data_IF_034933059246
#
_entry.id   IF_034933059246
#
_cell.length_a   1.000
_cell.length_b   1.000
_cell.length_c   1.000
_cell.angle_alpha   90.00
_cell.angle_beta   90.00
_cell.angle_gamma   90.00
#
_symmetry.space_group_name_H-M   'P 1'
#
loop_
_entity.id
_entity.type
_entity.pdbx_description
1 polymer ?
#
# COMPACT_ATOMS: atom_id res chain seq x y z
N UNK A 1 -8.36 11.85 -21.07
CA UNK A 1 -7.33 12.68 -21.42
C UNK A 1 -5.81 11.69 -21.16
N UNK A 2 -5.58 11.71 -20.22
CA UNK A 2 -4.26 11.04 -19.74
C UNK A 2 -3.95 9.70 -21.00
N UNK A 3 -5.00 8.84 -20.54
CA UNK A 3 -4.43 7.47 -21.44
C UNK A 3 -3.85 7.55 -23.14
N UNK A 4 -4.81 8.67 -23.22
CA UNK A 4 -4.66 9.27 -24.33
C UNK A 4 -3.69 9.83 -25.27
N UNK A 5 -2.84 10.39 -24.37
CA UNK A 5 -1.67 11.07 -24.09
C UNK A 5 -0.55 9.98 -24.40
N UNK A 6 -0.29 8.70 -23.52
CA UNK A 6 0.40 7.81 -23.59
C UNK A 6 0.23 7.07 -25.15
N UNK A 7 -1.32 7.22 -25.61
CA UNK A 7 -1.32 6.59 -27.14
C UNK A 7 -0.46 7.19 -28.29
N UNK A 8 -1.16 8.79 -28.12
CA UNK A 8 -0.81 9.31 -28.97
C UNK A 8 1.06 9.46 -29.21
N UNK A 9 1.70 9.71 -28.03
CA UNK A 9 3.16 9.80 -28.25
C UNK A 9 3.78 8.98 -27.79
N UNK A 10 3.39 7.29 -28.66
CA UNK A 10 3.62 6.11 -28.72
C UNK A 10 4.75 4.87 -27.48
N UNK A 11 4.07 5.94 -26.56
CA UNK A 11 4.52 5.14 -25.30
C UNK A 11 4.12 4.02 -24.84
N UNK A 12 4.92 3.09 -24.29
CA UNK A 12 4.06 1.99 -23.72
C UNK A 12 2.91 1.77 -23.07
N UNK A 13 2.04 0.42 -23.30
CA UNK A 13 0.78 0.77 -22.38
C UNK A 13 0.82 0.87 -20.96
N UNK A 14 0.16 1.91 -20.32
CA UNK A 14 0.16 2.03 -18.96
C UNK A 14 -0.82 0.50 -18.20
N UNK A 15 -0.20 -0.37 -17.53
CA UNK A 15 -1.32 -1.67 -17.28
C UNK A 15 -1.32 -1.10 -15.72
N UNK A 16 -0.67 -0.81 -14.93
CA UNK A 16 -0.41 -0.37 -13.52
C UNK A 16 -0.05 1.02 -12.66
N UNK A 17 -0.35 1.53 -11.62
CA UNK A 17 -0.04 2.53 -11.41
C UNK A 17 0.36 2.11 -9.69
N UNK A 18 1.76 2.12 -9.37
CA UNK A 18 2.06 1.13 -7.77
C UNK A 18 2.96 2.84 -7.14
N UNK A 19 2.51 3.21 -5.78
CA UNK A 19 3.01 4.45 -5.02
C UNK A 19 4.01 3.39 -4.14
N UNK A 20 5.15 3.13 -5.09
CA UNK A 20 6.33 2.36 -4.27
C UNK A 20 7.77 3.16 -4.87
N UNK A 21 7.30 4.38 -5.13
CA UNK A 21 8.68 5.18 -5.83
C UNK A 21 9.49 5.83 -5.00
N UNK A 22 9.97 7.16 -4.70
CA UNK A 22 10.64 7.98 -3.83
C UNK A 22 9.32 8.29 -2.52
N UNK A 23 9.81 8.20 -1.57
CA UNK A 23 9.03 8.54 -0.33
C UNK A 23 7.83 7.57 0.12
N UNK A 24 6.55 7.73 1.71
CA UNK A 24 5.56 7.05 1.39
C UNK A 24 4.48 7.67 1.62
N UNK A 25 3.71 7.32 0.99
CA UNK A 25 2.15 7.36 0.42
C UNK A 25 1.58 7.89 2.25
N UNK A 26 1.80 7.06 3.27
CA UNK A 26 1.64 7.25 4.38
C UNK A 26 1.96 8.50 5.64
N UNK A 27 3.28 8.79 5.21
CA UNK A 27 3.63 10.06 5.10
C UNK A 27 3.27 11.15 4.68
N UNK A 28 2.33 11.52 3.85
CA UNK A 28 1.88 12.05 3.08
C UNK A 28 0.51 11.75 2.39
N UNK A 29 -0.59 11.21 3.33
CA UNK A 29 -2.01 10.72 2.96
C UNK A 29 -2.53 11.43 1.95
N UNK A 30 -3.33 12.91 2.53
CA UNK A 30 -4.20 13.97 1.81
C UNK A 30 -3.14 14.07 -0.14
N UNK A 31 -2.19 14.45 -0.03
CA UNK A 31 -2.13 14.68 -1.44
C UNK A 31 -1.37 13.29 -2.31
N UNK A 32 -1.71 11.81 -1.73
CA UNK A 32 -1.18 10.34 -2.29
C UNK A 32 -2.78 10.37 -2.75
N UNK A 33 -3.63 10.91 -1.51
CA UNK A 33 -5.51 10.28 -2.18
C UNK A 33 -5.54 11.40 -3.53
N UNK A 34 -5.44 12.83 -2.93
CA UNK A 34 -5.30 13.34 -4.07
C UNK A 34 -5.29 12.88 -5.56
N UNK A 35 -3.73 12.39 -5.49
CA UNK A 35 -3.68 12.27 -6.83
C UNK A 35 -4.01 10.68 -7.16
N UNK A 36 -4.39 9.53 -6.16
CA UNK A 36 -5.34 8.37 -6.25
C UNK A 36 -6.19 8.95 -7.07
N UNK A 37 -7.04 9.74 -6.62
CA UNK A 37 -8.66 10.10 -7.13
C UNK A 37 -8.56 10.66 -8.36
N UNK A 38 -7.42 11.72 -8.94
CA UNK A 38 -7.38 12.25 -10.17
C UNK A 38 -6.38 10.98 -11.15
N UNK A 39 -6.13 10.14 -11.01
CA UNK A 39 -5.98 9.17 -11.97
C UNK A 39 -6.71 8.66 -12.11
N UNK A 40 -7.66 7.95 -11.16
CA UNK A 40 -9.48 7.16 -11.23
C UNK A 40 -10.21 8.11 -12.10
N UNK A 41 -10.38 9.43 -11.86
CA UNK A 41 -11.05 10.21 -12.72
C UNK A 41 -11.37 9.65 -14.25
N UNK A 42 -12.84 9.90 -14.49
CA UNK A 42 -13.09 9.33 -15.96
C UNK A 42 -12.62 10.53 -16.59
N UNK A 43 -12.75 11.99 -16.37
CA UNK A 43 -12.15 13.15 -17.14
C UNK A 43 -11.17 13.03 -17.42
N UNK A 44 -10.12 12.45 -16.15
CA UNK A 44 -8.81 13.23 -16.13
C UNK A 44 -7.84 11.57 -17.17
N UNK A 45 -7.39 10.92 -15.86
CA UNK A 45 -6.73 9.50 -16.56
C UNK A 45 -7.61 8.53 -16.87
N UNK A 46 -8.70 8.43 -15.68
CA UNK A 46 -9.85 7.05 -16.23
C UNK A 46 -8.67 6.07 -16.12
N UNK A 47 -8.06 5.91 -15.16
CA UNK A 47 -7.51 4.49 -14.68
C UNK A 47 -8.45 3.59 -13.96
N UNK A 48 -8.33 2.68 -14.16
CA UNK A 48 -8.88 1.79 -13.29
C UNK A 48 -8.37 1.74 -11.74
N UNK A 49 -9.27 2.06 -10.73
CA UNK A 49 -8.61 1.32 -9.09
C UNK A 49 -8.17 0.27 -9.37
N UNK A 50 -8.68 -0.47 -9.65
CA UNK A 50 -8.10 -2.16 -9.34
C UNK A 50 -6.67 -2.49 -10.00
N UNK A 51 -6.13 -1.50 -10.66
CA UNK A 51 -5.11 -0.98 -11.00
C UNK A 51 -3.84 -0.56 -10.54
N UNK A 52 -4.30 0.29 -9.69
CA UNK A 52 -4.01 1.24 -8.43
C UNK A 52 -3.85 0.85 -7.29
N UNK A 53 -2.05 1.17 -6.72
CA UNK A 53 -1.75 0.16 -5.28
C UNK A 53 -1.16 1.35 -4.88
N UNK A 54 -1.76 1.98 -3.47
CA UNK A 54 -0.96 2.95 -2.86
C UNK A 54 -0.47 1.48 -1.68
N UNK A 55 1.09 1.99 -1.45
CA UNK A 55 1.88 1.43 -0.60
C UNK A 55 2.28 2.51 0.72
N UNK A 56 2.72 1.66 1.79
CA UNK A 56 3.02 2.29 2.90
C UNK A 56 3.77 1.12 4.25
N UNK A 57 4.57 1.91 4.93
CA UNK A 57 5.29 1.45 5.77
C UNK A 57 4.57 1.07 7.01
N UNK A 58 3.16 2.08 6.84
CA UNK A 58 2.79 2.18 7.88
C UNK A 58 3.24 3.48 9.30
N UNK A 59 3.50 4.40 8.78
CA UNK A 59 3.69 5.74 10.16
C UNK A 59 3.15 6.07 10.99
N UNK A 60 2.14 5.26 11.01
CA UNK A 60 0.48 5.52 12.52
C UNK A 60 -0.08 4.68 11.74
N UNK A 61 -1.54 4.36 12.26
CA UNK A 61 -2.32 3.67 12.33
C UNK A 61 -3.15 4.25 11.56
N UNK A 62 -3.26 5.90 11.63
CA UNK A 62 -4.50 6.55 10.82
C UNK A 62 -4.26 6.64 10.04
N UNK A 63 -2.72 6.63 9.06
CA UNK A 63 -2.51 6.36 7.55
C UNK A 63 -3.00 5.53 7.18
N UNK A 64 -3.49 4.32 7.73
CA UNK A 64 -4.40 3.27 7.11
C UNK A 64 -5.39 3.78 6.86
N UNK A 65 -6.19 4.61 7.58
CA UNK A 65 -7.57 4.92 7.19
C UNK A 65 -7.45 5.86 6.44
N UNK A 66 -6.56 6.59 6.05
CA UNK A 66 -6.52 7.49 4.69
C UNK A 66 -6.61 7.33 3.88
N UNK A 67 -5.59 5.94 3.67
CA UNK A 67 -4.95 5.52 2.19
C UNK A 67 -6.28 4.69 1.68
N UNK A 68 -7.02 4.29 3.48
CA UNK A 68 -8.02 3.43 2.85
C UNK A 68 -9.54 4.09 2.27
N UNK A 69 -9.30 5.15 2.25
CA UNK A 69 -10.41 6.16 1.85
C UNK A 69 -10.04 6.36 0.47
N UNK A 70 -9.10 6.06 0.15
CA UNK A 70 -8.59 6.36 -1.31
C UNK A 70 -8.73 5.14 -2.08
N UNK A 71 -9.19 5.70 -3.80
CA UNK A 71 -9.50 4.88 -4.58
C UNK A 71 -8.26 4.00 -4.88
N UNK A 72 -8.02 2.33 -5.00
CA UNK A 72 -6.86 2.03 -5.24
C UNK A 72 -7.06 0.61 -4.50
N UNK A 73 -6.14 -0.57 -4.59
CA UNK A 73 -5.73 -1.56 -3.90
C UNK A 73 -5.05 -1.19 -2.48
N UNK A 74 -4.42 -1.49 -1.14
CA UNK A 74 -3.82 -1.05 -0.05
C UNK A 74 -2.37 -1.58 -0.31
N UNK A 75 -1.24 -1.64 0.09
CA UNK A 75 -0.16 -2.09 0.60
C UNK A 75 0.31 -1.66 1.40
N UNK A 76 1.04 -2.67 2.70
CA UNK A 76 1.64 -2.66 3.84
C UNK A 76 2.89 -3.25 3.56
N UNK A 77 4.31 -2.51 3.73
CA UNK A 77 5.30 -2.86 3.33
C UNK A 77 5.96 -2.87 4.66
N UNK A 78 5.49 -4.67 4.89
CA UNK A 78 6.07 -4.86 6.85
C UNK A 78 7.29 -5.43 6.83
N UNK A 79 8.11 -6.13 5.80
CA UNK A 79 9.29 -6.82 5.90
C UNK A 79 9.48 -7.75 7.03
N UNK A 80 8.62 -7.23 8.29
CA UNK A 80 8.98 -8.67 9.14
C UNK A 80 8.41 -8.38 10.26
N UNK A 81 7.77 -9.73 10.56
CA UNK A 81 6.19 -9.96 11.80
C UNK A 81 7.30 -9.66 12.97
N UNK A 82 8.07 -9.78 13.72
CA UNK A 82 9.07 -9.49 14.67
C UNK A 82 9.33 -8.11 14.86
N UNK A 83 9.10 -7.28 15.77
CA UNK A 83 9.22 -6.28 15.80
C UNK A 83 10.24 -5.74 16.16
N UNK A 84 11.51 -6.54 16.64
CA UNK A 84 13.01 -5.93 16.74
C UNK A 84 13.34 -5.90 15.68
N UNK A 85 13.24 -6.84 14.73
CA UNK A 85 13.59 -7.15 13.35
C UNK A 85 13.03 -6.49 12.64
N UNK A 86 12.10 -5.91 12.38
CA UNK A 86 11.01 -4.80 12.17
C UNK A 86 11.60 -3.27 12.25
N UNK A 87 11.81 -3.27 13.47
CA UNK A 87 12.41 -2.37 13.71
C UNK A 87 13.87 -2.10 13.15
N UNK A 88 14.71 -2.57 13.02
CA UNK A 88 15.84 -2.40 11.92
C UNK A 88 15.65 -2.53 10.74
N UNK A 89 14.78 -3.00 10.16
CA UNK A 89 14.86 -2.91 8.51
C UNK A 89 13.72 -1.35 8.26
N UNK A 90 13.04 -0.84 9.00
CA UNK A 90 12.04 0.14 9.30
C UNK A 90 12.13 0.91 9.81
N UNK A 91 13.08 1.47 10.65
CA UNK A 91 13.80 2.11 11.42
C UNK A 91 12.75 3.71 11.53
N UNK A 92 12.15 4.17 10.58
CA UNK A 92 11.01 5.41 10.43
C UNK A 92 9.87 4.97 11.28
N UNK A 93 9.64 3.71 11.34
CA UNK A 93 8.02 3.31 11.97
C UNK A 93 8.47 3.11 13.93
N UNK A 94 7.32 4.65 13.83
CA UNK A 94 7.26 4.55 15.46
C UNK A 94 6.32 3.76 16.17
N UNK A 95 5.95 2.72 15.52
CA UNK A 95 4.91 1.83 16.05
C UNK A 95 5.00 0.23 15.94
N UNK A 96 5.03 -0.37 16.83
CA UNK A 96 5.07 -1.83 16.73
C UNK A 96 4.25 -2.50 15.53
N UNK A 97 4.65 -3.40 15.07
CA UNK A 97 3.59 -3.77 14.00
C UNK A 97 2.45 -4.48 14.14
N UNK A 98 2.17 -4.95 15.22
CA UNK A 98 0.73 -5.34 16.21
C UNK A 98 -0.26 -4.26 16.08
N UNK A 99 0.05 -2.94 16.62
CA UNK A 99 -0.34 -2.29 16.56
C UNK A 99 -1.07 -1.50 15.21
N UNK A 100 0.09 -1.54 14.41
CA UNK A 100 -0.12 -0.97 13.00
C UNK A 100 -0.99 -2.01 12.06
N UNK A 101 -1.11 -3.45 12.24
CA UNK A 101 -1.67 -4.46 11.85
C UNK A 101 -3.21 -4.54 12.39
N UNK A 102 -3.48 -3.77 13.42
CA UNK A 102 -4.83 -3.51 14.25
C UNK A 102 -5.48 -2.49 13.59
N UNK A 103 -4.56 -1.81 13.63
CA UNK A 103 -4.91 -0.31 12.25
C UNK A 103 -4.83 -0.21 11.11
N UNK A 104 -4.73 -1.56 10.29
CA UNK A 104 -5.04 -1.86 9.37
C UNK A 104 -6.16 -2.43 8.98
N UNK A 105 -6.47 -3.38 9.76
CA UNK A 105 -7.48 -4.07 10.05
C UNK A 105 -9.23 -3.85 9.80
N UNK A 106 -8.67 -2.35 10.99
CA UNK A 106 -9.58 -1.15 11.28
C UNK A 106 -10.32 -0.21 10.10
N UNK A 107 -9.32 -0.15 9.53
CA UNK A 107 -9.04 1.01 8.31
C UNK A 107 -9.67 -0.10 6.92
N UNK A 108 -9.37 -1.26 7.13
CA UNK A 108 -10.07 -2.04 5.70
C UNK A 108 -11.11 -2.36 5.96
N UNK A 109 -11.59 -2.84 7.40
CA UNK A 109 -13.27 -2.65 7.73
C UNK A 109 -13.98 -1.61 7.38
N UNK A 110 -13.61 -1.05 8.25
CA UNK A 110 -14.37 0.84 8.18
C UNK A 110 -14.57 0.90 6.50
N UNK A 111 -13.71 0.97 5.61
CA UNK A 111 -13.67 1.37 4.21
C UNK A 111 -14.22 0.39 3.23
N UNK A 112 -14.68 -1.08 3.71
CA UNK A 112 -15.68 -2.27 2.86
C UNK A 112 -16.88 -1.29 3.01
N UNK A 113 -16.84 -1.14 1.20
CA UNK A 113 -18.02 -0.84 0.65
C UNK A 113 -18.73 -1.69 -0.62
N UNK A 114 -19.83 -1.99 -0.77
CA UNK A 114 -20.25 -3.07 -1.66
C UNK A 114 -19.47 -3.14 -3.26
N UNK A 115 -18.72 -1.74 -3.60
CA UNK A 115 -18.20 -1.57 -4.71
C UNK A 115 -16.57 -1.61 -4.49
N UNK A 116 -16.30 -1.89 -2.72
CA UNK A 116 -14.59 -2.65 -2.70
C UNK A 116 -14.79 -3.57 -1.59
N UNK A 117 -15.77 -4.61 -2.18
CA UNK A 117 -15.50 -6.37 -1.49
C UNK A 117 -14.32 -7.00 -1.81
N UNK A 118 -13.29 -6.61 -3.31
CA UNK A 118 -12.56 -7.58 -3.79
C UNK A 118 -11.25 -6.27 -3.05
N UNK A 119 -11.33 -5.56 -2.23
CA UNK A 119 -10.19 -4.54 -1.93
C UNK A 119 -9.11 -5.62 -1.39
N UNK A 120 -7.94 -6.04 -2.05
CA UNK A 120 -7.26 -7.05 -1.83
C UNK A 120 -5.85 -6.05 -0.71
N UNK A 121 -5.87 -6.30 0.08
CA UNK A 121 -4.81 -5.36 0.64
C UNK A 121 -3.29 -6.45 0.57
N UNK A 122 -2.10 -5.73 -0.12
CA UNK A 122 -1.04 -6.49 0.10
C UNK A 122 -0.34 -6.84 1.23
N UNK A 123 0.31 -7.58 1.88
CA UNK A 123 1.44 -7.41 3.04
C UNK A 123 2.85 -7.81 1.68
N UNK A 124 3.63 -6.62 1.77
CA UNK A 124 4.89 -6.77 1.31
C UNK A 124 6.09 -7.06 2.27
N UNK A 125 6.78 -8.03 1.49
CA UNK A 125 8.39 -8.66 2.37
C UNK A 125 9.28 -8.66 1.82
N UNK A 126 10.27 -7.33 1.72
CA UNK A 126 11.55 -7.38 0.70
C UNK A 126 12.10 -8.66 1.18
N UNK A 127 13.03 -9.70 0.79
CA UNK A 127 13.61 -11.05 1.08
C UNK A 127 15.10 -10.21 1.26
N UNK A 128 15.88 -11.05 2.27
CA UNK A 128 16.77 -10.09 2.75
C UNK A 128 17.92 -11.31 3.18
N UNK A 129 18.72 -11.44 2.54
CA UNK A 129 19.68 -13.05 2.78
C UNK A 129 20.33 -13.08 4.01
N UNK A 130 19.25 -14.14 4.54
CA UNK A 130 20.12 -14.36 6.25
C UNK A 130 19.98 -13.44 7.11
N UNK A 131 18.52 -12.44 6.86
CA UNK A 131 18.12 -11.69 7.56
C UNK A 131 16.89 -11.78 7.92
N UNK A 132 15.85 -11.63 6.73
CA UNK A 132 14.31 -12.67 7.13
C UNK A 132 13.76 -13.64 5.94
N UNK A 133 14.69 -14.29 5.25
CA UNK A 133 14.71 -14.98 4.75
C UNK A 133 14.30 -16.53 4.50
N UNK A 134 14.46 -16.53 6.50
CA UNK A 134 14.23 -18.08 6.42
C UNK A 134 12.65 -18.92 6.83
N UNK A 135 12.81 -20.01 6.79
CA UNK A 135 11.49 -20.59 6.87
C UNK A 135 10.60 -20.23 8.01
N UNK A 136 11.38 -19.89 8.96
CA UNK A 136 11.08 -19.66 10.72
C UNK A 136 9.97 -18.61 10.55
N UNK A 137 10.91 -17.33 9.37
CA UNK A 137 10.16 -15.84 9.39
C UNK A 137 8.81 -16.13 8.93
N UNK A 138 8.80 -16.76 7.35
CA UNK A 138 7.51 -17.35 6.90
C UNK A 138 6.72 -17.56 7.54
N UNK A 139 6.87 -18.65 9.06
CA UNK A 139 5.67 -19.30 9.77
C UNK A 139 5.28 -17.72 10.97
N UNK A 140 6.01 -16.97 11.03
CA UNK A 140 5.88 -16.03 11.95
C UNK A 140 5.02 -15.14 11.26
N UNK A 141 5.34 -14.83 9.67
CA UNK A 141 4.77 -13.60 8.89
C UNK A 141 3.52 -14.33 8.69
N UNK A 142 3.06 -15.78 8.45
CA UNK A 142 1.66 -16.43 8.47
C UNK A 142 0.70 -16.47 9.66
N UNK A 143 1.58 -16.91 10.67
CA UNK A 143 0.42 -16.36 12.27
C UNK A 143 0.45 -15.30 12.41
N UNK A 144 0.88 -13.73 12.04
CA UNK A 144 0.68 -12.54 12.05
C UNK A 144 -0.21 -12.00 11.18
N UNK A 145 -0.39 -12.63 10.22
CA UNK A 145 -1.05 -11.35 8.87
C UNK A 145 -2.52 -12.32 8.82
#
# INVERSE_FOLDING_TARGET
MGLRMVQSNKLPPLRSIVFMGMGDAGCNPKHATEAARCLTDPQRFGFSRHRLTLSTVGPTPAAFHALAAAPGQLAWSLHAADADLRKRLVPTACYEPEVLRDGLAEAVEAHRCESSKDRAVMVAVTLLAGVNDQPHHAKELAAFV
#
